data_IF_386880317048
#
_entry.id   IF_386880317048
#
_cell.length_a   1.000
_cell.length_b   1.000
_cell.length_c   1.000
_cell.angle_alpha   90.00
_cell.angle_beta   90.00
_cell.angle_gamma   90.00
#
_symmetry.space_group_name_H-M   'P 1'
#
loop_
_entity.id
_entity.type
_entity.pdbx_description
1 polymer ?
#
# COMPACT_ATOMS: atom_id res chain seq x y z
N UNK A 1 -43.31 4.61 -57.39
CA UNK A 1 -41.99 3.96 -56.61
C UNK A 1 -41.54 5.14 -56.05
N UNK A 2 -41.72 4.77 -54.40
CA UNK A 2 -40.93 5.65 -53.56
C UNK A 2 -40.48 5.09 -52.47
N UNK A 3 -39.56 4.26 -51.82
CA UNK A 3 -38.93 3.55 -50.74
C UNK A 3 -38.83 4.78 -49.90
N UNK A 4 -39.32 4.57 -48.56
CA UNK A 4 -39.25 5.35 -47.70
C UNK A 4 -38.20 4.86 -46.68
N UNK A 5 -36.96 5.27 -46.35
CA UNK A 5 -35.91 4.25 -45.44
C UNK A 5 -36.22 5.13 -44.22
N UNK A 6 -36.11 4.13 -43.04
CA UNK A 6 -36.44 4.48 -41.58
C UNK A 6 -34.84 4.56 -41.36
N UNK A 7 -34.01 5.06 -40.76
CA UNK A 7 -32.69 5.22 -39.96
C UNK A 7 -33.69 4.81 -38.60
N UNK A 8 -33.10 4.09 -38.20
CA UNK A 8 -33.33 3.59 -36.56
C UNK A 8 -31.66 4.51 -36.07
N UNK A 9 -32.41 5.43 -35.08
CA UNK A 9 -31.10 6.18 -33.99
C UNK A 9 -31.06 5.38 -32.90
N UNK A 10 -29.88 4.27 -32.91
CA UNK A 10 -29.25 3.74 -31.49
C UNK A 10 -28.25 4.46 -30.85
N UNK A 11 -29.58 4.85 -29.42
CA UNK A 11 -29.41 5.66 -28.58
C UNK A 11 -28.38 5.04 -27.56
N UNK A 12 -27.13 5.41 -27.49
CA UNK A 12 -25.63 4.67 -26.56
C UNK A 12 -26.14 5.11 -25.57
N UNK A 13 -26.86 4.51 -24.51
CA UNK A 13 -27.02 4.75 -22.84
C UNK A 13 -25.36 4.94 -22.24
N UNK A 14 -24.84 5.72 -22.51
CA UNK A 14 -23.46 6.10 -21.09
C UNK A 14 -24.27 5.61 -19.87
N UNK A 15 -23.93 4.59 -19.28
CA UNK A 15 -24.38 4.21 -17.80
C UNK A 15 -22.87 4.61 -17.09
N UNK A 16 -23.45 5.75 -16.54
CA UNK A 16 -22.39 6.52 -15.42
C UNK A 16 -23.34 5.39 -14.09
N UNK A 17 -22.12 4.55 -14.09
CA UNK A 17 -21.54 3.88 -12.87
C UNK A 17 -21.30 4.91 -11.41
N UNK A 18 -22.54 5.15 -10.97
CA UNK A 18 -21.70 5.69 -9.40
C UNK A 18 -21.00 5.09 -8.14
N UNK A 19 -20.56 4.64 -8.42
CA UNK A 19 -19.83 3.50 -7.01
C UNK A 19 -20.04 4.35 -6.18
N UNK A 20 -21.03 3.74 -5.14
CA UNK A 20 -21.10 4.38 -3.61
C UNK A 20 -20.14 4.03 -2.86
N UNK A 21 -19.56 5.32 -2.42
CA UNK A 21 -17.69 5.33 -1.79
C UNK A 21 -18.59 4.11 -0.34
N UNK A 22 -17.94 3.09 -0.47
CA UNK A 22 -18.53 1.99 0.62
C UNK A 22 -17.36 2.98 2.07
N UNK A 23 -18.02 3.45 3.11
CA UNK A 23 -17.46 3.84 4.18
C UNK A 23 -16.53 2.84 4.80
N UNK A 24 -15.11 3.02 4.99
CA UNK A 24 -14.32 2.41 5.39
C UNK A 24 -15.03 2.15 7.41
N UNK A 25 -14.78 0.61 7.68
CA UNK A 25 -15.56 0.40 8.76
C UNK A 25 -14.34 0.46 9.79
N UNK A 26 -12.64 0.77 9.61
CA UNK A 26 -12.02 0.75 10.70
C UNK A 26 -11.52 2.32 10.29
N UNK A 27 -11.24 2.88 11.37
CA UNK A 27 -10.56 4.06 11.41
C UNK A 27 -9.91 4.59 10.58
N UNK A 28 -9.50 5.31 9.83
CA UNK A 28 -7.88 5.76 9.43
C UNK A 28 -7.82 4.70 7.98
N UNK A 29 -8.52 3.10 8.48
CA UNK A 29 -7.90 2.56 7.05
C UNK A 29 -9.11 3.08 5.70
N UNK A 30 -8.36 2.74 4.39
CA UNK A 30 -9.49 2.98 3.00
C UNK A 30 -9.05 1.93 2.12
N UNK A 31 -10.04 1.41 1.92
CA UNK A 31 -10.16 -0.06 0.96
C UNK A 31 -10.77 0.97 -0.94
N UNK A 32 -9.85 0.21 -1.37
CA UNK A 32 -9.69 0.84 -3.02
C UNK A 32 -9.40 -0.04 -3.91
N UNK A 33 -9.72 0.35 -4.94
CA UNK A 33 -9.04 -0.12 -6.37
C UNK A 33 -7.98 0.21 -7.14
N UNK A 34 -6.71 -0.38 -7.00
CA UNK A 34 -5.57 0.40 -7.33
C UNK A 34 -5.46 0.07 -9.26
N UNK A 35 -5.99 -1.27 -9.26
CA UNK A 35 -5.92 -1.40 -11.00
C UNK A 35 -6.91 -3.08 -11.36
N UNK A 36 -7.60 -2.06 -12.41
CA UNK A 36 -8.17 -3.33 -13.06
C UNK A 36 -7.49 -4.59 -14.05
N UNK A 37 -7.63 -5.98 -14.20
CA UNK A 37 -6.78 -6.33 -15.45
C UNK A 37 -7.21 -6.10 -16.82
N UNK A 38 -5.96 -6.07 -17.39
CA UNK A 38 -5.37 -5.16 -18.42
C UNK A 38 -6.64 -5.38 -19.40
N UNK A 39 -7.74 -4.91 -19.70
CA UNK A 39 -8.96 -4.52 -20.90
C UNK A 39 -10.06 -5.20 -20.31
N UNK A 40 -10.15 -6.20 -18.85
CA UNK A 40 -11.14 -6.37 -18.39
C UNK A 40 -11.51 -5.12 -17.74
N UNK A 41 -13.55 -5.43 -18.39
CA UNK A 41 -14.75 -3.91 -17.95
C UNK A 41 -14.44 -4.45 -16.25
N UNK A 42 -14.00 -5.55 -15.90
CA UNK A 42 -14.45 -6.14 -14.59
C UNK A 42 -13.28 -5.83 -13.65
N UNK A 43 -13.80 -4.41 -12.60
CA UNK A 43 -12.58 -4.34 -11.49
C UNK A 43 -12.67 -5.43 -10.17
N UNK A 44 -12.00 -5.13 -9.45
CA UNK A 44 -12.21 -5.94 -8.10
C UNK A 44 -13.53 -5.63 -7.43
N UNK A 45 -13.87 -6.44 -6.45
CA UNK A 45 -14.64 -6.69 -5.78
C UNK A 45 -14.49 -6.29 -4.52
N UNK A 46 -14.85 -5.19 -3.99
CA UNK A 46 -14.89 -4.89 -2.43
C UNK A 46 -16.03 -4.83 -1.53
N UNK A 47 -15.84 -5.47 -0.57
CA UNK A 47 -17.52 -5.34 -0.07
C UNK A 47 -17.27 -6.00 1.41
N UNK A 48 -17.88 -5.17 2.27
CA UNK A 48 -18.14 -5.82 3.67
C UNK A 48 -18.40 -7.28 4.05
N UNK A 49 -17.36 -7.37 5.46
CA UNK A 49 -18.01 -8.90 5.13
C UNK A 49 -19.36 -9.18 6.59
N UNK A 50 -20.12 -10.11 6.62
CA UNK A 50 -21.27 -9.74 7.78
C UNK A 50 -20.89 -9.94 9.24
N UNK A 51 -20.04 -10.69 9.56
CA UNK A 51 -18.83 -11.07 10.35
C UNK A 51 -17.73 -10.02 10.74
N UNK A 52 -17.50 -8.67 10.21
CA UNK A 52 -16.93 -7.50 10.70
C UNK A 52 -15.26 -7.76 9.20
N UNK A 53 -14.63 -6.99 8.89
CA UNK A 53 -13.68 -7.18 7.94
C UNK A 53 -14.46 -6.90 6.32
N UNK A 54 -13.27 -7.11 5.23
CA UNK A 54 -13.42 -6.58 4.17
C UNK A 54 -13.20 -8.25 3.43
N UNK A 55 -14.11 -8.08 2.38
CA UNK A 55 -13.94 -9.02 1.28
C UNK A 55 -13.06 -8.43 -0.07
N UNK A 56 -11.89 -8.86 -0.86
CA UNK A 56 -11.46 -8.39 -1.86
C UNK A 56 -11.50 -9.51 -2.55
N UNK A 57 -12.52 -9.34 -3.51
CA UNK A 57 -12.70 -10.56 -4.88
C UNK A 57 -11.79 -10.02 -5.94
N UNK A 58 -10.68 -10.86 -5.86
CA UNK A 58 -9.71 -10.64 -6.88
C UNK A 58 -9.92 -11.86 -7.75
N UNK A 59 -10.87 -11.65 -9.46
CA UNK A 59 -11.36 -12.74 -10.00
C UNK A 59 -10.65 -13.12 -11.47
N UNK A 60 -9.69 -11.80 -11.74
CA UNK A 60 -9.09 -11.88 -12.83
C UNK A 60 -7.29 -11.49 -12.25
N UNK A 61 -6.34 -12.16 -13.39
CA UNK A 61 -5.02 -12.05 -13.45
C UNK A 61 -4.73 -10.48 -13.72
N UNK A 62 -4.20 -9.40 -13.05
CA UNK A 62 -3.91 -8.49 -12.96
C UNK A 62 -4.84 -7.45 -12.29
N UNK A 63 -6.09 -7.85 -11.99
CA UNK A 63 -6.30 -6.84 -10.93
C UNK A 63 -5.35 -6.97 -9.59
N UNK A 64 -5.93 -5.40 -9.10
CA UNK A 64 -5.25 -4.91 -7.72
C UNK A 64 -6.34 -4.28 -7.22
N UNK A 65 -6.56 -4.51 -5.77
CA UNK A 65 -6.87 -3.70 -4.60
C UNK A 65 -6.15 -3.35 -3.26
N UNK A 66 -6.21 -2.27 -2.95
CA UNK A 66 -5.68 -1.99 -1.35
C UNK A 66 -6.60 -1.85 -0.08
N UNK A 67 -5.88 -2.22 0.83
CA UNK A 67 -6.76 -1.82 2.19
C UNK A 67 -4.87 -0.81 2.53
N UNK A 68 -5.54 0.52 3.10
CA UNK A 68 -4.51 1.43 3.06
C UNK A 68 -4.84 2.43 4.31
N UNK A 69 -3.25 3.16 4.76
CA UNK A 69 -3.42 3.89 6.06
C UNK A 69 -2.57 5.18 5.66
N UNK A 70 -2.90 6.37 6.16
CA UNK A 70 -2.09 7.47 6.38
C UNK A 70 -1.31 7.39 7.67
N UNK A 71 -1.78 6.43 8.42
CA UNK A 71 -1.38 6.44 10.34
C UNK A 71 0.16 6.17 9.98
N UNK A 72 0.92 6.02 9.44
CA UNK A 72 2.31 5.86 9.11
C UNK A 72 3.04 7.04 8.46
N UNK A 73 2.01 7.75 8.26
CA UNK A 73 2.80 9.09 7.14
C UNK A 73 3.62 9.90 7.45
N UNK A 74 4.76 10.20 7.41
CA UNK A 74 6.07 10.99 8.26
C UNK A 74 6.52 10.48 9.07
N UNK A 75 6.34 9.00 9.53
CA UNK A 75 7.37 8.34 9.95
C UNK A 75 8.38 7.68 9.14
N UNK A 76 9.39 7.20 9.79
CA UNK A 76 10.17 6.75 9.39
C UNK A 76 10.00 4.87 9.16
N UNK A 77 10.68 4.38 8.72
CA UNK A 77 10.48 2.98 8.58
C UNK A 77 10.99 2.06 9.81
N UNK A 78 12.29 2.26 9.83
CA UNK A 78 12.22 2.02 10.94
C UNK A 78 11.69 2.25 12.27
N UNK A 79 10.58 2.96 12.34
CA UNK A 79 9.71 3.42 13.72
C UNK A 79 8.63 2.89 13.57
N UNK A 80 8.84 1.72 12.81
CA UNK A 80 7.38 0.69 13.04
C UNK A 80 6.97 0.04 13.93
N UNK A 81 6.36 -0.03 14.79
CA UNK A 81 5.94 -0.89 15.94
C UNK A 81 5.82 -1.96 15.20
N UNK A 82 4.24 -2.09 14.94
CA UNK A 82 3.42 -3.41 14.32
C UNK A 82 2.92 -3.15 13.04
N UNK A 83 2.81 -3.72 11.61
CA UNK A 83 2.00 -3.97 10.93
C UNK A 83 1.42 -5.14 10.99
N UNK A 84 -0.51 -5.35 11.33
CA UNK A 84 -0.81 -6.79 10.98
C UNK A 84 -2.10 -6.52 10.44
N UNK A 85 -2.60 -7.77 9.90
CA UNK A 85 -4.27 -8.10 9.35
C UNK A 85 -4.69 -9.45 9.52
N UNK A 86 -5.41 -9.83 9.62
CA UNK A 86 -6.18 -10.52 9.89
C UNK A 86 -6.77 -11.93 8.98
N UNK A 87 -6.08 -12.99 8.53
CA UNK A 87 -6.80 -13.55 7.51
C UNK A 87 -7.34 -14.55 7.65
N UNK A 88 -9.15 -14.65 6.94
CA UNK A 88 -9.72 -15.24 7.78
C UNK A 88 -9.03 -17.17 7.03
N UNK A 89 -9.71 -17.77 8.69
CA UNK A 89 -8.90 -19.37 7.64
C UNK A 89 -9.50 -19.86 6.94
N UNK A 90 -10.67 -19.51 6.37
CA UNK A 90 -11.41 -20.06 5.59
C UNK A 90 -10.98 -20.02 3.71
N UNK A 91 -10.05 -19.11 3.82
CA UNK A 91 -9.71 -18.70 2.75
C UNK A 91 -8.49 -19.80 1.93
N UNK A 92 -8.04 -20.01 1.29
CA UNK A 92 -7.10 -20.58 0.52
C UNK A 92 -6.23 -19.50 -0.84
N UNK A 93 -5.09 -20.16 -0.48
CA UNK A 93 -4.20 -19.30 -1.63
C UNK A 93 -3.08 -18.68 -0.95
N UNK A 94 -2.53 -17.89 -1.82
CA UNK A 94 -1.69 -16.53 -1.32
C UNK A 94 -2.45 -15.42 -0.67
N UNK A 95 -1.75 -14.86 0.58
CA UNK A 95 -2.82 -13.78 1.11
C UNK A 95 -1.87 -12.75 0.62
N UNK A 96 -2.34 -11.69 1.26
CA UNK A 96 -2.15 -9.83 0.86
C UNK A 96 -0.26 -9.81 0.91
N UNK A 97 0.21 -9.02 -0.06
CA UNK A 97 1.39 -8.16 0.18
C UNK A 97 1.61 -6.73 0.95
N UNK A 98 2.36 -6.11 1.32
CA UNK A 98 2.55 -4.94 2.04
C UNK A 98 3.38 -3.52 0.89
N UNK A 99 2.88 -2.72 0.86
CA UNK A 99 3.38 -1.80 0.15
C UNK A 99 3.77 -0.68 1.43
N UNK A 100 5.28 0.09 1.04
CA UNK A 100 5.22 1.30 1.42
C UNK A 100 5.09 2.18 0.42
N UNK A 101 4.71 3.62 -0.03
CA UNK A 101 5.68 4.91 -0.03
C UNK A 101 6.50 5.21 0.46
N UNK A 102 7.73 5.84 -0.10
CA UNK A 102 9.13 6.41 0.49
C UNK A 102 9.42 7.27 -0.54
N UNK A 103 9.99 8.73 0.65
CA UNK A 103 10.59 9.40 0.02
C UNK A 103 12.34 9.44 0.44
N UNK A 104 13.20 10.27 -0.40
CA UNK A 104 14.51 10.33 0.18
C UNK A 104 14.46 11.56 0.52
N UNK A 105 13.34 12.24 0.57
CA UNK A 105 13.34 14.12 1.15
C UNK A 105 14.30 14.63 0.32
N UNK A 106 14.58 14.10 -1.13
CA UNK A 106 15.25 14.90 -2.37
C UNK A 106 14.34 15.34 -3.54
N UNK A 107 13.01 14.88 -3.47
CA UNK A 107 12.02 14.94 -4.31
C UNK A 107 12.11 13.26 -4.82
N UNK A 108 12.99 12.37 -4.35
CA UNK A 108 12.38 10.82 -5.20
C UNK A 108 11.97 9.85 -4.14
N UNK A 109 11.07 9.50 -4.80
CA UNK A 109 10.12 8.50 -4.21
C UNK A 109 10.38 7.29 -4.38
N UNK A 110 9.69 6.00 -3.93
CA UNK A 110 9.76 4.38 -4.62
C UNK A 110 8.70 3.93 -3.31
N UNK A 111 8.47 2.86 -4.36
CA UNK A 111 7.46 1.74 -3.31
C UNK A 111 8.01 0.75 -2.86
N UNK A 112 8.07 0.44 -1.44
CA UNK A 112 8.95 -0.83 -0.65
C UNK A 112 7.85 -1.70 -0.67
N UNK A 113 7.98 -2.88 -1.12
CA UNK A 113 7.16 -3.89 -1.00
C UNK A 113 8.40 -5.18 -0.74
N UNK A 114 7.16 -6.29 0.25
CA UNK A 114 7.54 -7.34 0.30
C UNK A 114 7.68 -8.47 -1.14
N UNK A 115 8.45 -9.02 -1.81
CA UNK A 115 7.55 -10.13 -2.88
C UNK A 115 6.97 -10.82 -2.40
N UNK A 116 5.64 -11.24 -2.38
CA UNK A 116 4.73 -12.25 -2.45
C UNK A 116 5.22 -13.95 -2.81
N UNK A 117 6.34 -13.81 -3.81
CA UNK A 117 6.74 -14.90 -4.36
C UNK A 117 8.20 -15.53 -3.37
N UNK A 118 8.37 -14.76 -2.29
CA UNK A 118 8.81 -15.18 -1.31
C UNK A 118 8.30 -15.84 0.01
N UNK A 119 7.23 -16.98 -0.58
CA UNK A 119 6.52 -17.02 0.56
C UNK A 119 6.64 -17.82 1.91
N UNK A 120 8.20 -18.38 1.87
CA UNK A 120 8.36 -18.77 2.94
C UNK A 120 9.51 -17.36 4.09
N UNK A 121 9.41 -16.36 3.80
CA UNK A 121 9.24 -15.00 4.65
C UNK A 121 7.79 -15.11 5.01
N UNK A 122 6.86 -14.79 4.57
CA UNK A 122 5.46 -14.24 4.44
C UNK A 122 4.62 -15.65 4.60
N UNK A 123 4.45 -16.57 5.57
CA UNK A 123 3.99 -17.79 5.56
C UNK A 123 2.57 -17.43 6.49
N UNK A 124 0.93 -17.76 6.15
CA UNK A 124 0.50 -17.70 7.04
C UNK A 124 0.60 -18.24 8.76
N UNK A 125 0.32 -16.89 9.68
CA UNK A 125 0.12 -17.44 10.96
C UNK A 125 1.60 -16.71 11.49
N UNK A 126 2.34 -15.95 10.59
CA UNK A 126 3.73 -15.15 11.03
C UNK A 126 3.96 -14.04 10.27
N UNK A 127 3.62 -13.49 9.05
CA UNK A 127 3.58 -12.87 8.00
C UNK A 127 2.40 -11.66 8.09
N UNK A 128 1.61 -11.64 8.65
CA UNK A 128 0.35 -10.95 8.60
C UNK A 128 0.22 -10.38 10.01
N UNK A 129 1.35 -10.75 11.45
CA UNK A 129 1.73 -10.00 12.12
C UNK A 129 2.90 -9.82 12.54
N UNK A 130 3.72 -8.53 11.83
CA UNK A 130 5.07 -8.48 11.94
C UNK A 130 5.24 -7.25 12.96
N UNK A 131 6.50 -7.20 13.32
CA UNK A 131 6.64 -6.23 14.48
C UNK A 131 8.54 -5.75 13.50
N UNK A 132 8.96 -4.37 13.93
CA UNK A 132 9.89 -3.66 13.44
C UNK A 132 11.23 -4.83 13.38
N UNK A 133 11.31 -5.81 14.39
CA UNK A 133 12.43 -7.36 15.08
C UNK A 133 12.36 -8.03 13.84
N UNK A 134 11.08 -8.40 13.16
CA UNK A 134 10.75 -9.21 11.64
C UNK A 134 11.08 -8.03 10.50
N UNK A 135 10.45 -7.79 10.37
CA UNK A 135 10.66 -6.40 9.29
C UNK A 135 11.54 -5.67 8.55
N UNK A 136 12.87 -5.92 9.64
CA UNK A 136 13.89 -4.85 9.48
C UNK A 136 14.66 -6.29 8.53
N UNK A 137 14.04 -7.28 8.54
CA UNK A 137 15.35 -8.60 7.93
C UNK A 137 14.95 -9.10 6.67
N UNK A 138 13.14 -8.35 6.46
CA UNK A 138 12.36 -8.95 5.83
C UNK A 138 13.44 -8.91 4.63
N UNK A 139 13.01 -9.00 3.14
CA UNK A 139 13.15 -8.63 1.74
C UNK A 139 12.43 -7.87 1.30
N UNK A 140 12.90 -6.69 1.11
CA UNK A 140 12.49 -5.31 0.62
C UNK A 140 12.93 -4.87 -0.65
N UNK A 141 11.85 -5.30 -2.07
CA UNK A 141 11.99 -4.97 -3.17
C UNK A 141 11.92 -3.24 -3.68
N UNK A 142 12.31 -2.77 -4.68
CA UNK A 142 12.08 -1.38 -5.12
C UNK A 142 11.09 -1.17 -6.42
N UNK A 143 10.34 -0.38 -6.36
CA UNK A 143 9.91 -0.52 -7.45
C UNK A 143 9.33 0.86 -7.34
N UNK A 144 8.48 1.41 -8.49
CA UNK A 144 7.81 2.59 -8.51
C UNK A 144 8.37 3.66 -8.59
N UNK A 145 9.68 3.67 -9.22
CA UNK A 145 10.84 4.58 -8.63
C UNK A 145 10.57 5.92 -9.63
N UNK A 146 11.18 7.31 -8.71
CA UNK A 146 11.37 8.65 -9.75
C UNK A 146 11.79 8.80 -10.59
N UNK A 147 10.97 8.91 -12.05
CA UNK A 147 12.16 8.41 -13.29
C UNK A 147 12.74 9.77 -13.24
N UNK A 148 12.30 11.19 -13.05
CA UNK A 148 12.85 12.22 -12.97
C UNK A 148 13.51 12.79 -12.40
N UNK A 149 13.95 12.38 -10.74
CA UNK A 149 15.22 12.80 -10.09
C UNK A 149 15.91 11.92 -9.56
N UNK A 150 14.81 10.13 -9.74
CA UNK A 150 16.24 9.20 -9.14
C UNK A 150 15.56 9.25 -8.19
N UNK A 151 15.09 7.70 -7.02
CA UNK A 151 15.58 7.28 -5.80
C UNK A 151 17.19 7.35 -5.46
N UNK A 152 17.30 7.62 -4.17
CA UNK A 152 18.42 7.24 -3.70
C UNK A 152 18.42 6.15 -3.35
N UNK A 153 19.13 5.14 -3.63
CA UNK A 153 19.41 3.89 -2.17
C UNK A 153 19.81 4.03 -0.65
N UNK A 154 19.84 3.57 -0.16
CA UNK A 154 20.97 3.21 1.01
C UNK A 154 22.21 3.35 0.85
N UNK A 155 22.64 2.42 -0.13
CA UNK A 155 23.82 2.55 -0.43
C UNK A 155 24.79 3.54 -0.61
N UNK A 156 23.93 5.08 -1.00
CA UNK A 156 24.30 6.35 -1.14
C UNK A 156 25.23 6.78 -2.58
N UNK A 157 25.23 6.02 -3.02
CA UNK A 157 25.91 6.07 -4.52
C UNK A 157 25.61 5.35 -5.75
N UNK A 158 24.16 4.95 -5.24
CA UNK A 158 23.66 4.48 -6.64
C UNK A 158 22.15 5.40 -7.01
N UNK A 159 21.80 6.02 -7.78
CA UNK A 159 20.79 6.43 -8.05
C UNK A 159 19.53 5.43 -9.28
N UNK A 160 18.63 4.91 -8.37
CA UNK A 160 17.77 3.67 -9.19
C UNK A 160 17.25 4.54 -10.20
N UNK A 161 17.39 4.66 -11.06
CA UNK A 161 16.49 5.22 -12.23
C UNK A 161 15.65 4.31 -13.36
N UNK A 162 15.71 2.83 -13.03
CA UNK A 162 14.48 2.15 -14.13
C UNK A 162 15.04 1.13 -13.23
N UNK A 163 14.06 0.38 -12.88
CA UNK A 163 13.39 -0.97 -11.99
C UNK A 163 12.08 -1.54 -12.57
N UNK A 164 12.09 -2.17 -13.80
CA UNK A 164 10.94 -3.07 -13.53
C UNK A 164 11.03 -4.36 -12.21
N UNK A 165 10.42 -4.95 -11.75
CA UNK A 165 10.54 -5.51 -10.81
C UNK A 165 11.69 -6.84 -11.17
N UNK A 166 12.72 -6.48 -10.17
CA UNK A 166 13.74 -7.12 -10.53
C UNK A 166 15.28 -6.93 -10.01
N UNK A 167 15.41 -6.62 -8.25
CA UNK A 167 17.22 -6.20 -7.93
C UNK A 167 17.55 -7.57 -7.72
N UNK A 168 18.70 -8.40 -8.49
CA UNK A 168 18.97 -9.65 -8.19
C UNK A 168 19.31 -9.86 -6.16
N UNK A 169 19.72 -8.74 -5.90
CA UNK A 169 20.06 -8.96 -4.45
C UNK A 169 19.16 -7.87 -3.98
N UNK A 170 17.90 -8.08 -3.23
CA UNK A 170 16.82 -7.80 -2.81
C UNK A 170 17.78 -6.75 -1.47
N UNK A 171 17.18 -5.88 -1.06
CA UNK A 171 17.39 -5.04 -0.09
C UNK A 171 16.66 -5.81 1.08
N UNK A 172 16.96 -5.26 2.56
CA UNK A 172 16.32 -5.63 3.52
C UNK A 172 15.33 -4.31 4.09
N UNK A 173 14.20 -4.31 4.55
CA UNK A 173 13.48 -3.07 5.13
C UNK A 173 14.43 -2.56 6.20
N UNK A 174 15.09 -3.03 6.59
CA UNK A 174 16.44 -2.38 7.58
C UNK A 174 17.07 -1.57 7.13
N UNK A 175 17.69 -1.50 5.86
CA UNK A 175 18.55 -0.95 4.90
C UNK A 175 17.52 0.86 4.41
N UNK A 176 16.62 0.57 5.01
CA UNK A 176 15.60 1.38 4.55
C UNK A 176 15.33 2.44 5.64
N UNK A 177 15.75 1.86 6.75
CA UNK A 177 15.14 1.77 8.44
C UNK A 177 14.74 3.90 8.65
N UNK A 178 16.23 4.54 7.94
CA UNK A 178 15.80 6.10 8.07
C UNK A 178 15.25 7.08 7.00
N UNK A 179 14.40 5.92 5.89
CA UNK A 179 13.77 6.65 4.94
C UNK A 179 12.27 7.01 5.44
N UNK A 180 11.50 8.27 5.49
CA UNK A 180 10.34 8.45 5.30
C UNK A 180 9.19 7.89 4.73
N UNK A 181 8.38 7.72 5.51
CA UNK A 181 6.85 7.16 4.56
C UNK A 181 6.36 8.27 4.22
N UNK A 182 5.73 8.54 3.00
CA UNK A 182 5.32 9.64 2.61
C UNK A 182 4.66 9.21 1.51
N UNK A 183 3.60 9.17 0.79
CA UNK A 183 2.81 8.87 -0.58
C UNK A 183 3.80 10.23 -1.25
N UNK A 184 3.68 10.38 -2.76
CA UNK A 184 3.65 11.39 -3.15
C UNK A 184 2.61 11.64 -3.57
N UNK A 185 1.91 13.57 -3.43
CA UNK A 185 1.28 14.59 -3.85
C UNK A 185 0.47 14.63 -5.01
N UNK A 186 1.06 14.24 -6.04
CA UNK A 186 0.72 13.99 -7.25
C UNK A 186 1.02 12.76 -8.27
N UNK A 187 -0.16 12.20 -9.15
CA UNK A 187 -0.61 11.61 -9.94
C UNK A 187 0.73 11.00 -10.27
N UNK A 188 1.19 9.32 -9.88
CA UNK A 188 2.14 8.54 -9.98
C UNK A 188 2.10 7.66 -11.61
N UNK A 189 2.64 7.99 -12.29
CA UNK A 189 2.77 7.36 -13.73
C UNK A 189 3.32 5.62 -14.33
N UNK A 190 2.75 4.94 -12.73
CA UNK A 190 3.23 3.38 -12.94
C UNK A 190 1.85 2.27 -12.99
N UNK A 191 1.80 1.58 -13.51
CA UNK A 191 0.62 0.58 -13.69
C UNK A 191 0.64 -0.45 -12.48
N UNK A 192 1.41 -0.76 -11.51
CA UNK A 192 1.64 -1.29 -10.04
C UNK A 192 1.37 -0.17 -8.42
N UNK A 193 1.47 0.85 -8.75
CA UNK A 193 1.14 2.40 -7.68
C UNK A 193 -0.07 2.53 -6.34
N UNK A 194 0.45 2.13 -5.93
CA UNK A 194 -0.68 2.18 -4.44
C UNK A 194 -1.51 3.23 -4.50
N UNK A 195 -2.42 3.62 -5.90
CA UNK A 195 -3.08 5.09 -5.67
C UNK A 195 -4.59 4.73 -6.18
N UNK A 196 -5.25 5.22 -5.47
CA UNK A 196 -6.39 5.40 -5.55
C UNK A 196 -6.88 5.99 -6.76
N UNK A 197 -7.42 5.14 -7.77
CA UNK A 197 -7.53 5.42 -9.28
C UNK A 197 -9.02 6.01 -9.26
N UNK A 198 -9.89 6.10 -8.35
CA UNK A 198 -11.32 6.38 -8.48
C UNK A 198 -11.40 7.59 -7.16
N UNK A 199 -10.82 7.90 -6.65
CA UNK A 199 -10.78 9.47 -6.39
C UNK A 199 -10.84 10.47 -7.00
N UNK A 200 -11.47 11.37 -6.53
CA UNK A 200 -12.01 12.38 -7.19
C UNK A 200 -11.15 13.23 -7.44
N UNK A 201 -9.64 13.17 -6.62
CA UNK A 201 -9.12 13.84 -6.09
C UNK A 201 -7.84 13.14 -6.09
N UNK A 202 -6.49 12.89 -6.51
CA UNK A 202 -5.07 12.27 -6.59
C UNK A 202 -5.06 11.65 -4.95
N UNK A 203 -5.47 10.58 -4.72
CA UNK A 203 -5.22 10.13 -3.15
C UNK A 203 -3.79 8.70 -3.06
N UNK A 204 -3.11 8.99 -2.26
CA UNK A 204 -1.88 7.91 -2.11
C UNK A 204 -1.96 7.90 -0.77
N UNK A 205 -1.57 6.95 -0.41
CA UNK A 205 -1.09 6.38 1.39
C UNK A 205 -0.12 5.82 1.54
N UNK A 206 0.89 6.31 2.62
CA UNK A 206 1.72 5.66 2.91
C UNK A 206 2.55 4.19 3.27
N UNK A 207 1.23 3.59 3.45
CA UNK A 207 1.18 1.98 3.93
C UNK A 207 -0.29 1.22 3.06
N UNK A 208 -0.22 0.35 2.28
CA UNK A 208 -0.93 -0.25 1.84
C UNK A 208 -1.01 -2.25 1.83
N UNK A 209 -1.55 -2.54 2.80
CA UNK A 209 -2.07 -4.27 2.51
C UNK A 209 -2.39 -4.05 0.93
N UNK A 210 -2.02 -5.50 -0.22
CA UNK A 210 -2.36 -5.27 -1.50
C UNK A 210 -3.32 -6.53 -1.56
N UNK A 211 -4.19 -6.79 -2.53
CA UNK A 211 -4.72 -7.64 -3.19
C UNK A 211 -4.75 -8.03 -4.65
N UNK A 212 -4.22 -9.21 -4.74
CA UNK A 212 -3.93 -9.08 -6.48
C UNK A 212 -2.87 -8.97 -7.19
N UNK A 213 -2.14 -9.37 -8.45
CA UNK A 213 -1.19 -8.67 -8.76
C UNK A 213 -1.28 -9.40 -10.62
N UNK A 214 -0.64 -9.00 -11.25
CA UNK A 214 -0.22 -9.45 -12.76
C UNK A 214 -0.51 -10.92 -13.08
N UNK A 215 -0.07 -11.69 -12.01
CA UNK A 215 -0.06 -12.66 -12.23
C UNK A 215 -0.98 -13.90 -11.95
N UNK A 216 -1.58 -14.87 -12.62
CA UNK A 216 -2.58 -15.42 -12.14
C UNK A 216 -3.03 -16.04 -10.89
N UNK A 217 -1.85 -16.27 -10.09
CA UNK A 217 -1.57 -17.06 -8.47
C UNK A 217 -1.96 -15.77 -7.97
N UNK A 218 -2.00 -14.55 -7.84
CA UNK A 218 -3.15 -13.89 -6.81
C UNK A 218 -4.66 -13.51 -7.14
N UNK A 219 -5.26 -14.72 -8.31
CA UNK A 219 -6.90 -14.95 -8.43
C UNK A 219 -7.53 -15.44 -7.07
N UNK A 220 -8.25 -15.02 -6.24
CA UNK A 220 -8.78 -15.31 -5.30
C UNK A 220 -9.80 -14.69 -4.42
N UNK A 221 -10.30 -14.76 -3.87
CA UNK A 221 -10.94 -13.90 -2.26
C UNK A 221 -10.31 -14.15 -1.74
N UNK A 222 -10.32 -12.62 -1.26
CA UNK A 222 -9.24 -12.37 0.06
C UNK A 222 -10.22 -12.10 1.38
N UNK A 223 -10.25 -12.68 2.36
CA UNK A 223 -11.47 -12.16 3.22
C UNK A 223 -10.43 -12.12 4.78
N UNK A 224 -10.46 -10.64 5.20
CA UNK A 224 -9.56 -10.06 5.98
C UNK A 224 -9.92 -8.81 6.76
N UNK A 225 -9.54 -8.81 7.94
CA UNK A 225 -9.94 -8.12 9.50
C UNK A 225 -8.90 -7.24 9.74
N UNK A 226 -9.77 -6.62 11.00
CA UNK A 226 -8.70 -5.77 11.80
C UNK A 226 -6.82 -5.58 11.28
N UNK A 227 -7.30 -4.49 10.17
CA UNK A 227 -5.89 -3.95 9.84
C UNK A 227 -5.52 -3.02 10.48
N UNK A 228 -3.58 -2.87 11.29
CA UNK A 228 -3.35 -2.44 12.44
C UNK A 228 -1.60 -2.05 11.68
N UNK A 229 -1.55 -0.67 11.93
CA UNK A 229 0.17 0.04 11.42
C UNK A 229 0.00 0.88 12.93
N UNK A 230 0.66 0.45 13.78
CA UNK A 230 1.14 1.36 14.54
C UNK A 230 2.98 1.71 14.66
N UNK A 231 2.93 3.88 14.56
CA UNK A 231 4.33 3.62 14.72
C UNK A 231 4.52 3.52 16.26
N UNK A 232 6.18 3.65 16.24
CA UNK A 232 6.68 3.68 17.90
C UNK A 232 6.01 5.49 18.19
N UNK A 233 5.44 4.76 19.43
CA UNK A 233 5.35 6.28 20.11
C UNK A 233 6.72 7.16 19.90
N UNK A 234 6.74 8.64 20.26
CA UNK A 234 7.37 9.28 20.46
C UNK A 234 7.61 9.62 21.64
N UNK A 235 7.24 8.99 22.57
CA UNK A 235 7.42 8.71 23.75
C UNK A 235 9.07 9.00 24.51
N UNK A 236 9.39 8.38 23.72
CA UNK A 236 11.29 8.70 23.71
C UNK A 236 11.69 10.18 23.41
N UNK A 237 10.84 10.96 23.00
CA UNK A 237 11.04 12.24 22.81
C UNK A 237 10.48 12.77 23.94
N UNK A 238 9.62 12.59 23.96
CA UNK A 238 8.76 13.09 25.23
C UNK A 238 9.58 12.71 26.63
N UNK A 239 9.96 11.90 26.81
CA UNK A 239 10.74 11.96 28.09
C UNK A 239 12.05 12.43 27.95
N UNK A 240 12.41 12.27 26.45
CA UNK A 240 13.78 13.01 26.85
C UNK A 240 13.63 14.70 27.03
N UNK A 241 12.64 15.35 26.58
CA UNK A 241 11.55 16.34 26.85
C UNK A 241 11.67 16.93 28.34
N UNK A 242 10.86 15.94 28.70
CA UNK A 242 10.90 16.03 30.05
C UNK A 242 11.79 15.63 31.25
N UNK A 243 12.66 14.78 30.62
CA UNK A 243 14.35 14.95 31.63
C UNK A 243 14.95 16.15 31.38
N UNK A 244 15.05 16.63 30.56
CA UNK A 244 15.83 17.70 30.05
C UNK A 244 15.32 19.21 30.99
N UNK A 245 14.05 19.13 30.44
CA UNK A 245 12.98 20.03 30.80
C UNK A 245 13.37 20.06 32.71
N UNK A 246 13.30 18.97 33.49
CA UNK A 246 13.85 19.05 34.70
C UNK A 246 14.67 19.34 35.24
N UNK A 247 15.84 18.68 34.27
CA UNK A 247 17.40 19.17 34.79
C UNK A 247 17.70 20.47 34.68
N UNK A 248 16.86 21.36 33.82
CA UNK A 248 17.01 23.12 33.74
C UNK A 248 16.70 23.78 35.08
N UNK A 249 15.21 23.48 35.39
CA UNK A 249 14.63 23.16 36.30
C UNK A 249 15.43 23.23 37.60
N UNK A 250 15.74 22.46 37.44
CA UNK A 250 16.60 21.96 39.21
C UNK A 250 17.78 23.15 39.06
N UNK A 251 18.38 23.22 37.99
CA UNK A 251 19.53 24.25 37.94
C UNK A 251 19.32 25.66 38.06
N UNK A 252 18.13 26.01 37.47
CA UNK A 252 17.83 27.29 38.16
C UNK A 252 16.97 27.77 39.77
N UNK A 253 16.89 26.66 40.61
CA UNK A 253 16.52 26.76 41.94
C UNK A 253 17.70 26.35 42.77
N UNK A 254 18.82 25.81 42.35
CA UNK A 254 20.27 25.59 43.53
C UNK A 254 21.46 26.55 43.13
#
# INVERSE_FOLDING_TARGET
MRMAQWSALVLWTIGCWAGSALADDVPGWHAFVIRNATGSGNPPAITDHPSGGKVFGITEGGQKAAWATSLLDGTRIGDIQTLSIVRDPSVTGWGPYMNFWVTDGLGGYAVLANEPSHTWEWQPGTAYNTTWNILQNATAWVYEVSNTVGFKLPNGNTTYTNLGAGTPNPFKFGDFANYLISPPTTPWGGSGAPDDLNAPTYTAYGFNWVFGDTQTNYVGGYLVSEPSAVPEPSTALLLLAGATGFWFYKRRRG
#
